data_IF_797856748840
#
_entry.id   IF_797856748840
#
_cell.length_a   1.000
_cell.length_b   1.000
_cell.length_c   1.000
_cell.angle_alpha   90.00
_cell.angle_beta   90.00
_cell.angle_gamma   90.00
#
_symmetry.space_group_name_H-M   'P 1'
#
loop_
_entity.id
_entity.type
_entity.pdbx_description
1 polymer ?
#
# COMPACT_ATOMS: atom_id res chain seq x y z
N UNK A 1 -5.91 -20.37 -11.08
CA UNK A 1 -5.01 -21.30 -9.69
C UNK A 1 -3.66 -21.23 -10.01
N UNK A 2 -2.89 -20.97 -9.41
CA UNK A 2 -1.27 -19.89 -9.27
C UNK A 2 -0.32 -21.14 -8.89
N UNK A 3 0.00 -21.52 -10.19
CA UNK A 3 1.89 -22.49 -10.26
C UNK A 3 3.01 -21.24 -10.19
N UNK A 4 2.70 -20.29 -9.52
CA UNK A 4 4.10 -19.54 -9.47
C UNK A 4 4.44 -19.55 -8.24
N UNK A 5 4.13 -20.16 -7.36
CA UNK A 5 4.46 -20.46 -5.34
C UNK A 5 5.80 -20.84 -4.79
N UNK A 6 6.46 -21.43 -5.67
CA UNK A 6 7.23 -22.26 -4.99
C UNK A 6 8.91 -22.24 -5.56
N UNK A 7 9.44 -21.07 -6.48
CA UNK A 7 10.95 -21.02 -6.89
C UNK A 7 10.85 -19.73 -7.57
N UNK A 8 10.30 -18.54 -6.70
CA UNK A 8 10.87 -17.13 -6.54
C UNK A 8 12.27 -16.78 -6.06
N UNK A 9 13.25 -17.19 -6.28
CA UNK A 9 14.63 -16.73 -6.10
C UNK A 9 14.74 -15.36 -5.87
N UNK A 10 14.80 -14.60 -4.78
CA UNK A 10 14.23 -13.30 -4.37
C UNK A 10 14.91 -11.69 -4.98
N UNK A 11 16.10 -12.54 -5.81
CA UNK A 11 16.67 -11.31 -6.83
C UNK A 11 16.30 -11.23 -7.92
N UNK A 12 15.82 -12.11 -8.64
CA UNK A 12 15.39 -12.31 -9.68
C UNK A 12 13.77 -11.11 -10.62
N UNK A 13 13.17 -11.58 -8.90
CA UNK A 13 11.63 -11.14 -8.47
C UNK A 13 11.58 -10.02 -8.68
N UNK A 14 12.87 -8.73 -8.75
CA UNK A 14 13.02 -7.35 -8.29
C UNK A 14 12.95 -6.42 -9.65
N UNK A 15 13.58 -7.45 -10.33
CA UNK A 15 13.85 -6.81 -11.81
C UNK A 15 12.75 -6.94 -13.02
N UNK A 16 12.27 -8.32 -12.41
CA UNK A 16 11.28 -8.91 -13.42
C UNK A 16 10.91 -7.88 -14.09
N UNK A 17 9.58 -7.43 -13.02
CA UNK A 17 8.89 -6.98 -13.74
C UNK A 17 9.21 -5.63 -15.07
N UNK A 18 10.49 -5.00 -14.79
CA UNK A 18 11.27 -4.12 -15.78
C UNK A 18 11.36 -5.38 -17.30
N UNK A 19 12.26 -6.13 -17.24
CA UNK A 19 12.52 -6.77 -17.82
C UNK A 19 11.64 -7.60 -18.47
N UNK A 20 10.37 -8.06 -17.79
CA UNK A 20 9.14 -8.86 -18.52
C UNK A 20 8.80 -7.87 -19.22
N UNK A 21 8.19 -6.65 -18.76
CA UNK A 21 7.64 -5.21 -19.54
C UNK A 21 8.54 -4.95 -21.29
N UNK A 22 9.74 -4.95 -21.14
CA UNK A 22 10.97 -5.06 -22.32
C UNK A 22 10.87 -6.05 -23.26
N UNK A 23 10.80 -6.98 -22.77
CA UNK A 23 10.37 -8.45 -23.52
C UNK A 23 9.13 -8.36 -24.36
N UNK A 24 7.58 -8.01 -23.73
CA UNK A 24 6.54 -7.88 -23.60
C UNK A 24 6.68 -6.97 -24.93
N UNK A 25 7.34 -5.65 -24.95
CA UNK A 25 7.54 -4.15 -25.62
C UNK A 25 8.43 -4.68 -27.17
N UNK A 26 9.39 -5.55 -26.62
CA UNK A 26 10.43 -5.92 -27.73
C UNK A 26 9.42 -7.38 -28.64
N UNK A 27 8.86 -8.03 -28.44
CA UNK A 27 7.49 -8.95 -28.69
C UNK A 27 6.80 -8.37 -29.72
N UNK A 28 6.18 -7.20 -29.17
CA UNK A 28 5.36 -6.45 -29.85
C UNK A 28 5.91 -5.90 -31.07
N UNK A 29 6.52 -5.72 -31.15
CA UNK A 29 7.72 -4.95 -32.19
C UNK A 29 7.88 -6.03 -33.28
N UNK A 30 8.69 -6.94 -32.86
CA UNK A 30 9.10 -8.36 -33.34
C UNK A 30 7.32 -8.95 -34.51
N UNK A 31 6.30 -8.78 -33.70
CA UNK A 31 5.31 -9.10 -34.27
C UNK A 31 4.51 -8.07 -35.35
N UNK A 32 5.02 -6.80 -35.17
CA UNK A 32 4.71 -5.62 -36.85
C UNK A 32 6.03 -5.83 -37.61
N UNK A 33 6.90 -6.59 -37.69
CA UNK A 33 8.21 -6.52 -38.87
C UNK A 33 7.94 -6.30 -40.21
N UNK A 34 6.46 -7.12 -40.25
CA UNK A 34 6.52 -7.55 -41.86
C UNK A 34 5.38 -6.46 -41.99
N UNK A 35 4.75 -5.52 -41.22
CA UNK A 35 3.15 -4.57 -41.10
C UNK A 35 4.39 -3.11 -42.74
N UNK A 36 2.91 -2.35 -43.03
CA UNK A 36 3.18 -1.23 -43.11
C UNK A 36 3.60 -0.30 -42.08
N UNK A 37 4.24 1.15 -42.72
CA UNK A 37 4.79 2.27 -41.97
C UNK A 37 3.59 2.83 -41.15
N UNK A 38 2.35 2.98 -41.71
CA UNK A 38 1.34 3.28 -40.62
C UNK A 38 0.59 2.37 -39.95
N UNK A 39 0.21 1.40 -40.50
CA UNK A 39 -0.06 0.22 -39.37
C UNK A 39 1.05 -0.27 -37.84
N UNK A 40 2.02 -0.19 -38.55
CA UNK A 40 3.00 0.26 -37.21
C UNK A 40 2.71 0.73 -36.24
N UNK A 41 3.06 2.10 -36.62
CA UNK A 41 2.24 3.42 -35.49
C UNK A 41 0.76 3.14 -35.30
N UNK A 42 0.05 3.01 -35.72
CA UNK A 42 -1.16 2.54 -35.11
C UNK A 42 -1.06 1.19 -34.07
N UNK A 43 -0.40 0.90 -34.52
CA UNK A 43 -0.89 -0.74 -33.80
C UNK A 43 0.22 -0.69 -32.41
N UNK A 44 1.27 0.12 -33.02
CA UNK A 44 2.45 0.39 -31.23
C UNK A 44 1.72 1.75 -30.56
N UNK A 45 0.97 2.53 -30.86
CA UNK A 45 0.55 3.57 -30.13
C UNK A 45 -1.01 2.57 -29.68
N UNK A 46 -1.92 1.90 -29.91
CA UNK A 46 -2.69 1.50 -29.37
C UNK A 46 -2.24 0.39 -28.20
N UNK A 47 -0.90 0.08 -28.63
CA UNK A 47 -0.66 -1.10 -27.34
C UNK A 47 0.07 -0.14 -26.02
N UNK A 48 0.63 1.21 -26.56
CA UNK A 48 0.94 1.88 -25.29
C UNK A 48 -0.79 2.50 -24.71
N UNK A 49 -1.69 2.95 -25.37
CA UNK A 49 -3.04 3.44 -25.24
C UNK A 49 -3.39 2.00 -23.96
N UNK A 50 -3.46 0.97 -24.49
CA UNK A 50 -4.10 -0.23 -23.81
C UNK A 50 -3.56 -0.24 -22.24
N UNK A 51 -2.56 -0.27 -22.45
CA UNK A 51 -1.48 -0.26 -20.85
C UNK A 51 -1.79 0.98 -19.68
N UNK A 52 -2.39 2.11 -20.30
CA UNK A 52 -2.20 3.16 -19.35
C UNK A 52 -3.71 3.45 -19.18
N UNK A 53 -3.96 4.06 -17.95
CA UNK A 53 -5.35 4.15 -17.58
C UNK A 53 -5.85 5.62 -17.98
N UNK A 54 -6.17 5.73 -19.40
CA UNK A 54 -6.90 7.11 -19.80
C UNK A 54 -7.80 7.63 -19.22
N UNK A 55 -8.06 8.71 -18.71
CA UNK A 55 -8.95 9.13 -18.31
C UNK A 55 -9.60 8.93 -16.41
N UNK A 56 -9.20 7.82 -16.13
CA UNK A 56 -9.15 7.58 -14.31
C UNK A 56 -8.43 8.58 -14.01
N UNK A 57 -9.13 9.13 -12.71
CA UNK A 57 -8.79 9.86 -11.46
C UNK A 57 -7.09 8.93 -10.92
N UNK A 58 -6.15 10.05 -10.77
CA UNK A 58 -5.11 9.32 -10.29
C UNK A 58 -4.78 8.76 -8.69
N UNK A 59 -6.07 9.14 -8.26
CA UNK A 59 -5.96 8.76 -6.56
C UNK A 59 -6.44 7.67 -6.60
N UNK A 60 -7.61 7.31 -7.60
CA UNK A 60 -8.47 5.83 -7.78
C UNK A 60 -7.43 4.81 -7.94
N UNK A 61 -6.17 5.18 -8.76
CA UNK A 61 -5.08 4.07 -9.14
C UNK A 61 -4.83 3.48 -7.71
N UNK A 62 -5.06 2.44 -7.17
CA UNK A 62 -4.25 1.36 -6.06
C UNK A 62 -3.86 0.40 -6.86
N UNK A 63 -2.32 0.19 -7.28
CA UNK A 63 -1.98 -1.17 -7.02
C UNK A 63 -1.72 -2.32 -5.82
N UNK A 64 -2.30 -3.14 -6.26
CA UNK A 64 -2.24 -4.46 -5.26
C UNK A 64 -1.47 -5.16 -5.36
N UNK A 65 -0.11 -5.66 -4.80
CA UNK A 65 0.68 -6.91 -4.65
C UNK A 65 0.51 -7.76 -3.53
N UNK A 66 0.35 -8.68 -3.69
CA UNK A 66 0.29 -9.86 -2.77
C UNK A 66 1.31 -10.45 -2.85
N UNK A 67 2.29 -10.79 -1.35
CA UNK A 67 3.56 -11.68 -1.52
C UNK A 67 3.00 -12.85 0.14
N UNK A 68 3.66 -13.25 0.09
CA UNK A 68 4.24 -14.51 1.23
C UNK A 68 5.48 -14.38 2.29
N UNK A 69 5.44 -13.97 3.51
CA UNK A 69 6.44 -13.69 4.09
C UNK A 69 7.35 -15.21 4.94
N UNK A 70 8.52 -15.74 3.80
CA UNK A 70 8.88 -17.16 3.58
C UNK A 70 10.25 -16.99 4.13
N UNK A 71 9.92 -17.94 4.83
CA UNK A 71 11.66 -17.91 5.95
C UNK A 71 12.89 -17.55 5.34
N UNK A 72 12.48 -17.36 3.90
CA UNK A 72 14.22 -16.97 3.60
C UNK A 72 14.36 -15.04 3.65
N UNK A 73 13.27 -14.67 3.62
CA UNK A 73 12.63 -13.42 3.90
C UNK A 73 12.53 -12.89 5.17
N UNK A 74 12.61 -13.72 6.33
CA UNK A 74 12.40 -13.18 7.86
C UNK A 74 13.71 -13.26 8.79
N UNK A 75 14.00 -12.52 9.52
CA UNK A 75 14.94 -12.86 10.17
C UNK A 75 15.01 -13.67 11.56
N UNK A 76 15.69 -13.20 12.53
CA UNK A 76 16.49 -14.48 14.05
C UNK A 76 14.55 -13.81 14.72
N UNK A 77 13.60 -13.32 14.43
CA UNK A 77 12.84 -12.65 15.42
C UNK A 77 11.26 -13.37 15.32
N UNK A 78 11.40 -14.32 13.96
CA UNK A 78 10.47 -14.68 12.80
C UNK A 78 9.59 -13.88 12.29
N UNK A 79 10.21 -12.97 12.21
CA UNK A 79 8.89 -11.83 11.21
C UNK A 79 10.04 -11.01 9.97
N UNK A 80 9.17 -10.96 9.20
CA UNK A 80 9.49 -10.02 8.13
C UNK A 80 10.79 -9.18 8.27
N UNK A 81 11.94 -9.47 8.03
CA UNK A 81 13.20 -8.92 8.05
C UNK A 81 12.43 -6.79 7.73
N UNK A 82 13.39 -6.12 8.52
CA UNK A 82 13.34 -4.86 8.12
C UNK A 82 13.34 -4.49 6.72
N UNK A 83 14.93 -5.19 6.19
CA UNK A 83 15.19 -5.02 4.85
C UNK A 83 14.65 -5.28 4.06
N UNK A 84 13.62 -6.56 4.18
CA UNK A 84 12.72 -6.94 2.91
C UNK A 84 11.58 -6.44 2.74
N UNK A 85 10.95 -5.26 3.56
CA UNK A 85 9.95 -4.27 3.09
C UNK A 85 10.75 -3.26 2.23
N UNK A 86 11.69 -3.01 2.19
CA UNK A 86 12.16 -1.99 1.07
C UNK A 86 12.42 -2.62 0.10
N UNK A 87 12.93 -4.18 -0.10
CA UNK A 87 12.90 -4.92 -1.48
C UNK A 87 11.87 -4.66 -1.94
N UNK A 88 10.71 -5.15 -1.27
CA UNK A 88 8.86 -5.18 -1.88
C UNK A 88 8.53 -3.96 -2.50
N UNK A 89 9.05 -3.44 -1.39
CA UNK A 89 8.94 -1.58 -1.85
C UNK A 89 9.26 -1.28 -3.28
N UNK A 90 10.48 -1.67 -3.51
CA UNK A 90 11.30 -1.50 -5.11
C UNK A 90 10.34 -2.49 -5.94
N UNK A 91 9.63 -4.10 -6.04
CA UNK A 91 8.74 -4.41 -6.68
C UNK A 91 7.80 -3.43 -6.89
N UNK A 92 7.22 -2.85 -6.00
CA UNK A 92 5.50 -2.58 -5.73
C UNK A 92 5.86 -1.44 -6.64
N UNK A 93 7.06 -0.70 -6.63
CA UNK A 93 6.63 0.82 -7.30
C UNK A 93 6.96 0.32 -8.58
N UNK A 94 8.00 -0.40 -9.08
CA UNK A 94 8.37 -0.88 -10.33
C UNK A 94 7.36 -1.17 -10.93
N UNK A 95 6.12 -1.84 -10.75
CA UNK A 95 4.84 -2.28 -10.97
C UNK A 95 3.90 -1.06 -11.40
N UNK A 96 4.10 -0.28 -9.93
CA UNK A 96 3.32 0.82 -10.00
C UNK A 96 3.27 1.68 -11.06
N UNK A 97 4.73 2.11 -11.94
CA UNK A 97 5.29 2.91 -12.57
C UNK A 97 4.54 2.44 -14.12
N UNK A 98 5.32 1.19 -14.37
CA UNK A 98 4.95 0.00 -15.40
C UNK A 98 3.39 -0.19 -15.80
N UNK A 99 2.33 0.05 -14.89
CA UNK A 99 0.94 0.39 -14.39
C UNK A 99 0.32 1.27 -14.79
N UNK A 100 1.01 2.91 -14.61
CA UNK A 100 0.06 3.88 -14.85
C UNK A 100 1.19 4.72 -15.29
N UNK A 101 2.00 4.59 -15.00
CA UNK A 101 3.07 5.70 -15.82
C UNK A 101 4.37 5.07 -16.78
N UNK A 102 3.49 4.26 -17.84
CA UNK A 102 4.48 3.33 -18.45
C UNK A 102 5.23 4.21 -19.58
N UNK A 103 4.44 5.60 -20.02
CA UNK A 103 4.96 6.40 -21.17
C UNK A 103 6.05 7.18 -20.89
N UNK A 104 6.57 7.08 -19.63
CA UNK A 104 8.24 7.75 -19.34
C UNK A 104 8.83 6.84 -20.47
N UNK A 105 8.92 5.25 -20.43
CA UNK A 105 10.32 4.53 -20.79
C UNK A 105 9.83 5.31 -22.43
N UNK A 106 9.02 5.60 -23.22
CA UNK A 106 8.28 5.53 -24.63
C UNK A 106 9.43 6.95 -25.15
N UNK A 107 9.61 8.15 -24.31
CA UNK A 107 10.86 8.81 -24.45
C UNK A 107 12.15 8.81 -23.80
N UNK A 108 12.55 7.08 -23.34
CA UNK A 108 13.21 7.25 -23.07
C UNK A 108 13.63 7.64 -21.52
N UNK A 109 12.57 8.02 -20.82
CA UNK A 109 13.32 8.40 -19.62
C UNK A 109 13.36 7.76 -18.27
N UNK A 110 14.05 8.02 -17.21
CA UNK A 110 14.04 7.44 -15.76
C UNK A 110 13.34 7.82 -15.02
N UNK A 111 13.33 6.69 -13.82
CA UNK A 111 12.52 7.08 -12.89
C UNK A 111 13.36 7.24 -11.53
N UNK A 112 14.44 7.75 -11.20
CA UNK A 112 14.93 7.82 -10.16
C UNK A 112 14.01 7.93 -8.57
N UNK A 113 14.75 7.15 -7.39
CA UNK A 113 14.60 7.40 -6.50
C UNK A 113 14.69 8.96 -6.11
N UNK A 114 14.14 9.10 -5.26
CA UNK A 114 14.66 10.64 -3.91
C UNK A 114 14.60 10.12 -2.92
N UNK A 115 13.44 9.46 -2.24
CA UNK A 115 13.63 9.39 -0.73
C UNK A 115 12.57 8.39 -0.52
N UNK A 116 12.87 7.83 0.74
CA UNK A 116 11.92 6.63 1.21
C UNK A 116 11.92 6.48 2.56
N UNK A 117 10.73 6.70 2.96
CA UNK A 117 10.51 6.93 4.51
C UNK A 117 9.72 5.62 4.98
N UNK A 118 9.98 4.93 5.87
CA UNK A 118 9.31 3.83 6.80
C UNK A 118 8.65 3.78 8.32
N UNK A 119 7.38 4.21 8.18
CA UNK A 119 6.81 3.57 9.50
C UNK A 119 6.26 2.31 10.13
N UNK A 120 6.90 1.72 11.13
CA UNK A 120 6.80 0.12 11.06
C UNK A 120 5.61 0.44 12.14
N UNK A 121 4.22 -0.03 11.94
CA UNK A 121 3.21 -0.26 12.95
C UNK A 121 3.05 -1.85 13.59
N UNK A 122 3.42 -2.48 12.73
CA UNK A 122 2.94 -3.60 13.24
C UNK A 122 3.82 -5.09 12.29
N UNK A 123 4.18 -5.62 12.80
CA UNK A 123 5.10 -6.98 12.51
C UNK A 123 4.08 -8.02 12.02
N UNK A 124 4.80 -8.31 10.76
CA UNK A 124 4.19 -9.51 9.83
C UNK A 124 5.00 -10.71 10.00
N UNK A 125 4.46 -11.85 10.77
CA UNK A 125 4.90 -12.59 11.23
C UNK A 125 5.10 -13.66 10.10
N UNK A 126 6.22 -14.44 10.36
CA UNK A 126 6.57 -15.80 9.40
C UNK A 126 5.60 -16.38 9.34
N UNK A 127 5.76 -17.19 7.73
CA UNK A 127 4.79 -17.65 6.75
C UNK A 127 3.31 -17.11 6.66
N UNK A 128 3.03 -15.79 7.17
CA UNK A 128 1.69 -15.12 6.50
C UNK A 128 2.17 -14.75 5.41
N UNK A 129 0.77 -14.54 4.76
CA UNK A 129 1.08 -13.68 3.49
C UNK A 129 0.14 -12.48 3.75
N UNK A 130 0.37 -11.04 2.88
CA UNK A 130 0.66 -10.08 2.91
C UNK A 130 0.45 -9.01 1.50
N UNK A 131 -0.11 -8.39 1.72
CA UNK A 131 -1.06 -7.46 0.49
C UNK A 131 -0.23 -5.96 0.58
N UNK A 132 0.75 -5.38 -0.02
CA UNK A 132 0.76 -4.46 0.01
C UNK A 132 0.38 -3.57 -1.34
N UNK A 133 -0.65 -2.54 -1.02
CA UNK A 133 -1.50 -1.11 -1.59
C UNK A 133 -0.49 -0.14 -2.00
N UNK A 134 -0.52 0.01 -3.00
CA UNK A 134 0.34 1.24 -3.53
C UNK A 134 -0.50 2.53 -4.21
N UNK A 135 -0.24 3.69 -3.61
CA UNK A 135 -1.24 4.94 -4.34
C UNK A 135 -0.30 5.92 -4.37
N UNK A 136 -0.82 6.86 -5.29
CA UNK A 136 -0.20 8.24 -5.49
C UNK A 136 -0.81 9.16 -4.25
N UNK A 137 -0.21 10.02 -3.75
CA UNK A 137 -0.63 10.77 -2.54
C UNK A 137 -0.69 12.26 -3.23
N UNK A 138 0.44 12.61 -4.02
CA UNK A 138 0.32 14.07 -4.54
C UNK A 138 1.88 14.05 -5.35
N UNK A 139 1.94 14.97 -6.39
CA UNK A 139 3.07 15.80 -7.44
C UNK A 139 3.44 16.58 -7.20
N UNK A 140 4.86 16.88 -7.20
CA UNK A 140 5.33 18.31 -7.26
C UNK A 140 5.48 18.10 -8.62
N UNK A 141 6.53 19.28 -8.89
CA UNK A 141 7.08 19.81 -10.39
C UNK A 141 7.96 18.54 -10.68
N UNK A 142 9.02 17.97 -9.62
CA UNK A 142 10.16 17.02 -10.19
C UNK A 142 9.45 15.43 -9.96
N UNK A 143 9.27 15.67 -8.32
CA UNK A 143 9.09 14.69 -7.58
C UNK A 143 7.37 13.89 -7.83
N UNK A 144 7.26 12.45 -7.55
CA UNK A 144 6.03 11.91 -7.36
C UNK A 144 6.33 11.42 -5.92
N UNK A 145 4.98 11.68 -5.32
CA UNK A 145 5.09 11.02 -3.66
C UNK A 145 3.85 9.79 -3.83
N UNK A 146 4.50 8.96 -3.21
CA UNK A 146 3.66 7.51 -3.23
C UNK A 146 3.83 6.83 -1.71
N UNK A 147 2.73 6.24 -1.68
CA UNK A 147 2.57 5.59 -0.12
C UNK A 147 2.23 4.55 -0.57
N UNK A 148 2.58 3.11 0.29
CA UNK A 148 2.73 2.60 0.24
C UNK A 148 2.52 1.54 1.60
N UNK A 149 1.23 0.54 2.17
CA UNK A 149 0.15 0.27 2.97
C UNK A 149 0.50 -1.19 2.87
N UNK A 150 1.45 -1.35 3.96
CA UNK A 150 1.69 -3.18 3.95
C UNK A 150 0.58 -3.55 5.18
N UNK A 151 -0.31 -4.51 4.48
CA UNK A 151 -1.73 -4.96 5.25
C UNK A 151 -1.92 -6.48 5.29
N UNK A 152 -1.55 -7.33 6.64
CA UNK A 152 -2.04 -8.34 6.82
C UNK A 152 -3.47 -8.93 6.94
N UNK A 153 -4.07 -9.55 6.26
CA UNK A 153 -5.47 -9.94 6.38
C UNK A 153 -5.26 -11.10 7.41
N UNK A 154 -6.02 -10.89 8.65
CA UNK A 154 -6.18 -11.77 9.54
C UNK A 154 -7.79 -11.89 9.60
N UNK A 155 -7.27 -13.64 8.71
CA UNK A 155 -8.80 -14.14 9.10
C UNK A 155 -9.42 -14.31 10.01
N UNK A 156 -9.21 -13.67 11.05
CA UNK A 156 -9.99 -13.57 12.89
C UNK A 156 -11.76 -12.94 11.91
N UNK A 157 -12.46 -14.04 11.82
CA UNK A 157 -14.00 -13.81 11.69
C UNK A 157 -14.17 -13.43 13.02
N UNK A 158 -14.47 -11.99 13.23
CA UNK A 158 -15.22 -11.28 14.24
C UNK A 158 -16.58 -11.50 14.25
N UNK A 159 -16.91 -13.06 14.72
CA UNK A 159 -18.00 -13.38 14.92
C UNK A 159 -18.11 -12.53 16.20
N UNK A 160 -19.48 -11.47 15.59
CA UNK A 160 -19.69 -10.61 16.01
C UNK A 160 -20.85 -11.15 17.20
N UNK A 161 -20.64 -11.44 18.42
CA UNK A 161 -21.09 -11.61 19.58
C UNK A 161 -22.32 -10.72 20.09
N UNK A 162 -23.39 -10.61 19.16
CA UNK A 162 -24.47 -9.69 19.74
C UNK A 162 -25.11 -10.08 20.68
N UNK A 163 -24.81 -9.66 21.92
CA UNK A 163 -25.27 -10.20 23.01
C UNK A 163 -26.53 -9.58 22.84
N UNK A 164 -27.56 -10.11 22.77
CA UNK A 164 -29.30 -10.63 22.97
C UNK A 164 -29.27 -9.81 24.22
N UNK A 165 -29.51 -8.36 24.45
CA UNK A 165 -30.28 -7.97 25.90
C UNK A 165 -31.37 -7.96 25.64
N UNK A 166 -32.28 -9.33 26.30
CA UNK A 166 -33.44 -10.21 26.46
C UNK A 166 -34.11 -8.83 27.62
N UNK A 167 -34.89 -7.88 27.20
CA UNK A 167 -36.54 -7.50 27.64
C UNK A 167 -36.71 -7.88 29.00
N UNK A 168 -36.37 -7.30 30.29
CA UNK A 168 -36.57 -7.98 31.67
C UNK A 168 -37.96 -6.50 31.63
N UNK A 169 -39.41 -7.05 31.23
CA UNK A 169 -40.23 -5.86 31.44
C UNK A 169 -40.89 -5.82 33.19
N UNK A 170 -40.87 -4.53 33.18
CA UNK A 170 -42.08 -4.07 34.76
C UNK A 170 -41.91 -4.79 35.98
N UNK A 171 -41.90 -3.94 36.76
CA UNK A 171 -42.56 -2.78 37.59
C UNK A 171 -42.03 -2.30 38.80
N UNK A 172 -42.19 -1.39 39.63
CA UNK A 172 -42.07 -1.35 41.36
C UNK A 172 -40.96 0.08 41.53
N UNK A 173 -41.49 1.26 41.42
CA UNK A 173 -41.44 2.32 42.06
C UNK A 173 -42.14 2.50 43.43
N UNK A 174 -42.12 2.83 44.42
CA UNK A 174 -41.13 3.89 45.11
C UNK A 174 -40.35 3.70 46.34
N UNK A 175 -39.39 4.50 46.78
CA UNK A 175 -39.19 4.91 48.25
C UNK A 175 -37.75 5.78 47.86
N UNK A 176 -37.94 7.35 48.83
CA UNK A 176 -37.18 8.14 49.09
C UNK A 176 -35.67 7.39 49.71
N UNK A 177 -34.45 7.78 48.93
CA UNK A 177 -33.49 8.62 50.41
C UNK A 177 -31.87 9.30 49.26
N UNK A 178 -31.67 9.80 50.50
CA UNK A 178 -30.24 10.45 50.07
C UNK A 178 -29.06 10.10 49.54
N UNK A 179 -28.39 9.90 49.31
CA UNK A 179 -26.28 10.19 49.66
C UNK A 179 -25.44 9.63 48.44
N UNK A 180 -24.86 10.69 47.62
CA UNK A 180 -23.48 10.94 47.95
C UNK A 180 -22.56 9.82 47.14
N UNK A 181 -22.10 10.02 45.79
CA UNK A 181 -21.03 9.81 45.11
C UNK A 181 -20.67 10.77 44.04
N UNK A 182 -20.71 11.86 44.53
CA UNK A 182 -19.95 12.88 43.92
C UNK A 182 -17.94 12.45 43.89
N UNK A 183 -17.89 12.01 42.86
CA UNK A 183 -16.08 11.95 42.72
C UNK A 183 -15.34 13.19 42.37
N UNK A 184 -14.87 13.65 43.55
CA UNK A 184 -14.02 15.02 43.42
C UNK A 184 -12.69 15.34 42.23
N UNK A 185 -12.80 15.96 41.47
CA UNK A 185 -11.68 16.88 40.87
C UNK A 185 -11.70 18.16 41.34
N UNK A 186 -10.56 18.20 42.08
CA UNK A 186 -10.22 19.51 42.51
C UNK A 186 -9.85 20.23 41.03
N UNK A 187 -10.54 21.31 40.89
CA UNK A 187 -10.23 22.33 40.22
C UNK A 187 -9.53 23.49 40.69
N UNK A 188 -8.25 23.81 40.38
CA UNK A 188 -7.89 25.44 40.82
C UNK A 188 -6.50 24.88 41.01
N UNK A 189 -5.71 25.87 39.66
CA UNK A 189 -4.91 26.59 39.99
C UNK A 189 -4.63 27.52 38.68
N UNK A 190 -5.74 28.07 37.88
CA UNK A 190 -4.92 29.51 37.17
C UNK A 190 -4.22 30.50 37.49
N UNK A 191 -3.75 30.75 37.38
CA UNK A 191 -2.82 32.40 37.28
C UNK A 191 -1.52 32.29 36.70
N UNK A 192 -1.40 32.98 35.54
CA UNK A 192 -0.59 33.55 35.01
C UNK A 192 -0.12 34.82 35.21
N UNK A 193 1.14 35.33 35.10
CA UNK A 193 1.75 36.19 33.77
C UNK A 193 2.73 36.33 33.61
N UNK A 194 2.42 36.38 32.40
CA UNK A 194 3.15 37.63 31.40
C UNK A 194 4.79 38.02 31.54
N UNK A 195 5.47 37.92 30.24
CA UNK A 195 6.95 38.70 30.15
C UNK A 195 7.90 38.45 30.79
N UNK A 196 9.16 37.91 30.28
CA UNK A 196 9.57 39.21 29.28
C UNK A 196 10.85 38.68 28.47
N UNK A 197 11.69 38.86 27.00
CA UNK A 197 12.69 39.16 26.64
C UNK A 197 13.92 37.93 26.05
N UNK A 198 13.88 37.65 25.16
CA UNK A 198 14.66 38.28 24.18
C UNK A 198 16.20 37.96 24.59
N UNK A 199 17.05 36.85 23.73
CA UNK A 199 18.20 37.29 22.81
C UNK A 199 18.17 36.30 22.14
#
# INVERSE_FOLDING_TARGET
>A
MSEHFLLRGTAVSVLWPYFAFHIQYWLHRVSLIYKSTSEKRAATQAWWDSRSPIGKSPFDLVLKHTDWSSPDVCDYNLHLSNSCYAKTLDIVRMKWVLAFVSQVFRVDGVVPVGAISFSFLREIPMLRRFEVRCSVVTWGEKWLYLVAKFVTTDSRKVTRRTKDVSSISSADTPDDSDADFQLKIPDKLSEEPVRAAVH
#
